data_IF_317644053606
#
_entry.id   IF_317644053606
#
_cell.length_a   1.000
_cell.length_b   1.000
_cell.length_c   1.000
_cell.angle_alpha   90.00
_cell.angle_beta   90.00
_cell.angle_gamma   90.00
#
_symmetry.space_group_name_H-M   'P 1'
#
loop_
_entity.id
_entity.type
_entity.pdbx_description
1 polymer ?
#
# COMPACT_ATOMS: atom_id res chain seq x y z
N UNK A 1 -36.91 -9.01 -23.45
CA UNK A 1 -36.02 -9.77 -23.79
C UNK A 1 -34.29 -8.97 -24.22
N UNK A 2 -34.19 -8.68 -23.14
CA UNK A 2 -32.76 -8.31 -23.84
C UNK A 2 -31.71 -8.52 -22.81
N UNK A 3 -31.01 -9.39 -22.54
CA UNK A 3 -29.53 -9.51 -21.45
C UNK A 3 -28.67 -9.55 -22.97
N UNK A 4 -28.03 -8.40 -22.50
CA UNK A 4 -26.54 -9.12 -22.89
C UNK A 4 -25.72 -7.93 -22.32
N UNK A 5 -25.81 -8.26 -20.54
CA UNK A 5 -24.62 -7.08 -19.71
C UNK A 5 -23.71 -8.49 -19.25
N UNK A 6 -23.75 -9.63 -19.06
CA UNK A 6 -23.41 -9.97 -18.11
C UNK A 6 -21.58 -10.24 -18.45
N UNK A 7 -21.49 -10.54 -20.27
CA UNK A 7 -20.26 -11.06 -21.01
C UNK A 7 -18.46 -10.00 -20.90
N UNK A 8 -19.57 -8.48 -20.64
CA UNK A 8 -18.49 -7.59 -20.46
C UNK A 8 -17.83 -7.33 -18.99
N UNK A 9 -18.56 -7.91 -17.74
CA UNK A 9 -18.01 -7.94 -16.68
C UNK A 9 -17.31 -8.65 -16.54
N UNK A 10 -17.32 -10.00 -16.82
CA UNK A 10 -16.53 -11.22 -16.73
C UNK A 10 -15.79 -11.02 -17.21
N UNK A 11 -15.66 -9.94 -18.56
CA UNK A 11 -14.32 -9.73 -19.37
C UNK A 11 -13.28 -8.90 -18.28
N UNK A 12 -13.83 -7.71 -18.21
CA UNK A 12 -13.09 -6.91 -17.19
C UNK A 12 -12.37 -7.31 -15.74
N UNK A 13 -13.10 -8.35 -15.42
CA UNK A 13 -13.16 -8.92 -13.85
C UNK A 13 -11.86 -9.77 -14.10
N UNK A 14 -11.84 -10.69 -15.45
CA UNK A 14 -10.67 -11.57 -15.98
C UNK A 14 -9.45 -11.05 -16.13
N UNK A 15 -9.50 -9.33 -16.90
CA UNK A 15 -8.33 -8.70 -17.47
C UNK A 15 -7.68 -8.02 -16.29
N UNK A 16 -8.75 -7.59 -15.08
CA UNK A 16 -8.47 -7.48 -13.69
C UNK A 16 -7.61 -8.22 -13.11
N UNK A 17 -8.12 -9.85 -12.69
CA UNK A 17 -7.24 -11.12 -12.19
C UNK A 17 -6.46 -11.58 -13.31
N UNK A 18 -6.10 -11.50 -14.01
CA UNK A 18 -4.90 -11.48 -15.19
C UNK A 18 -3.87 -10.41 -14.77
N UNK A 19 -4.40 -9.39 -14.68
CA UNK A 19 -2.96 -8.20 -13.87
C UNK A 19 -2.60 -8.56 -12.42
N UNK A 20 -3.98 -9.09 -11.82
CA UNK A 20 -3.24 -9.17 -10.76
C UNK A 20 -2.30 -10.69 -10.01
N UNK A 21 -2.73 -11.48 -11.04
CA UNK A 21 -1.73 -13.01 -11.14
C UNK A 21 -1.02 -12.36 -11.43
N UNK A 22 -0.40 -11.62 -12.49
CA UNK A 22 1.04 -10.97 -12.51
C UNK A 22 1.78 -10.64 -11.66
N UNK A 23 1.39 -10.27 -10.28
CA UNK A 23 1.78 -9.70 -9.50
C UNK A 23 2.19 -10.88 -8.05
N UNK A 24 1.77 -11.90 -7.92
CA UNK A 24 2.15 -12.98 -7.27
C UNK A 24 3.07 -13.57 -7.63
N UNK A 25 3.35 -13.56 -9.18
CA UNK A 25 4.44 -13.30 -9.94
C UNK A 25 5.89 -12.40 -9.62
N UNK A 26 5.84 -11.48 -9.42
CA UNK A 26 6.42 -10.46 -9.13
C UNK A 26 7.35 -10.96 -8.21
N UNK A 27 6.96 -10.71 -6.84
CA UNK A 27 7.80 -11.44 -5.77
C UNK A 27 8.57 -12.93 -5.94
N UNK A 28 7.72 -13.85 -6.57
CA UNK A 28 8.18 -14.99 -6.98
C UNK A 28 9.59 -14.85 -7.93
N UNK A 29 9.34 -14.17 -9.06
CA UNK A 29 10.22 -13.44 -10.04
C UNK A 29 11.54 -12.96 -9.29
N UNK A 30 11.17 -11.96 -8.10
CA UNK A 30 12.70 -11.18 -8.00
C UNK A 30 12.79 -12.11 -7.04
N UNK A 31 12.43 -12.85 -6.28
CA UNK A 31 12.77 -14.11 -5.11
C UNK A 31 13.56 -15.06 -6.25
N UNK A 32 13.50 -15.20 -7.20
CA UNK A 32 14.20 -16.10 -8.39
C UNK A 32 15.31 -16.02 -8.77
N UNK A 33 14.87 -14.89 -10.22
CA UNK A 33 15.25 -14.74 -11.30
C UNK A 33 15.90 -13.19 -10.77
N UNK A 34 16.01 -12.64 -9.59
CA UNK A 34 16.56 -11.12 -9.07
C UNK A 34 15.53 -10.31 -9.81
N UNK A 35 14.53 -10.42 -10.18
CA UNK A 35 13.86 -9.30 -11.14
C UNK A 35 14.24 -8.54 -12.16
N UNK A 36 13.61 -7.80 -13.11
CA UNK A 36 13.78 -6.85 -14.19
C UNK A 36 13.55 -5.40 -13.37
N UNK A 37 14.50 -4.32 -13.73
CA UNK A 37 14.51 -3.08 -13.15
C UNK A 37 12.74 -2.24 -13.34
N UNK A 38 12.07 -3.08 -14.14
CA UNK A 38 11.23 -2.56 -14.09
C UNK A 38 9.73 -3.41 -12.63
N UNK A 39 10.34 -4.83 -12.62
CA UNK A 39 9.61 -5.39 -11.58
C UNK A 39 10.28 -4.76 -10.07
N UNK A 40 11.63 -3.84 -10.20
CA UNK A 40 12.26 -3.84 -8.89
C UNK A 40 10.91 -2.02 -8.41
N UNK A 41 11.44 -1.30 -10.04
CA UNK A 41 10.16 -0.18 -9.70
C UNK A 41 8.95 0.02 -9.87
N UNK A 42 8.29 -1.25 -10.04
CA UNK A 42 6.98 -1.52 -9.42
C UNK A 42 6.35 -2.14 -8.01
N UNK A 43 7.36 -3.17 -7.47
CA UNK A 43 7.92 -2.94 -6.36
C UNK A 43 8.11 -1.87 -5.66
N UNK A 44 8.96 -1.22 -5.84
CA UNK A 44 9.46 0.09 -4.50
C UNK A 44 7.80 0.89 -4.80
N UNK A 45 7.14 1.23 -6.29
CA UNK A 45 6.17 2.13 -5.94
C UNK A 45 5.05 1.67 -5.41
N UNK A 46 4.89 0.58 -4.69
CA UNK A 46 3.92 0.17 -4.33
C UNK A 46 3.74 -0.27 -2.85
N UNK A 47 4.78 -0.86 -2.36
CA UNK A 47 5.70 -1.16 -0.57
C UNK A 47 6.27 0.37 -0.21
N UNK A 48 7.06 1.27 -1.05
CA UNK A 48 7.82 2.01 -0.41
C UNK A 48 6.85 3.41 0.87
N UNK A 49 5.68 3.69 -0.10
CA UNK A 49 5.23 4.54 0.46
C UNK A 49 4.25 4.32 1.68
N UNK A 50 3.65 2.72 1.60
CA UNK A 50 3.16 2.60 2.71
C UNK A 50 4.54 2.04 3.92
N UNK A 51 5.41 1.77 3.66
CA UNK A 51 6.67 1.43 4.54
C UNK A 51 6.87 3.01 5.29
N UNK A 52 6.86 4.22 4.17
CA UNK A 52 7.27 5.30 4.97
C UNK A 52 6.03 5.73 6.08
N UNK A 53 4.66 5.54 5.36
CA UNK A 53 3.19 5.84 6.01
C UNK A 53 3.65 4.91 7.42
N UNK A 54 4.03 3.36 7.55
CA UNK A 54 4.24 3.09 8.31
C UNK A 54 5.16 3.63 9.26
N UNK A 55 6.35 3.53 9.03
CA UNK A 55 7.24 4.36 10.09
C UNK A 55 6.88 5.84 10.53
N UNK A 56 6.03 7.05 10.20
CA UNK A 56 5.86 7.86 10.18
C UNK A 56 4.51 7.58 11.16
N UNK A 57 4.10 6.81 11.47
CA UNK A 57 2.99 6.18 12.72
C UNK A 57 3.89 5.64 13.76
N UNK A 58 5.32 5.51 13.66
CA UNK A 58 5.96 5.06 15.04
C UNK A 58 6.43 6.25 15.57
N UNK A 59 7.29 6.06 16.45
CA UNK A 59 7.67 7.09 17.78
C UNK A 59 8.97 7.62 17.18
N UNK A 60 9.74 6.66 16.24
CA UNK A 60 10.93 7.07 15.24
C UNK A 60 10.07 7.80 13.78
N UNK A 61 9.12 8.73 13.77
CA UNK A 61 8.68 9.89 12.66
C UNK A 61 9.85 10.59 12.03
N UNK A 62 10.36 10.87 13.05
CA UNK A 62 11.31 11.76 12.32
C UNK A 62 12.43 11.28 11.10
N UNK A 63 12.57 9.85 11.37
CA UNK A 63 13.39 9.25 10.82
C UNK A 63 12.68 8.23 10.03
N UNK A 64 11.20 8.52 9.38
CA UNK A 64 10.51 7.81 8.56
C UNK A 64 10.96 7.45 7.34
N UNK A 65 11.96 7.38 6.43
CA UNK A 65 12.09 7.77 4.75
C UNK A 65 13.45 6.80 5.38
N UNK A 66 14.26 6.87 6.24
CA UNK A 66 15.59 6.29 6.29
C UNK A 66 15.05 4.93 6.97
N UNK A 67 14.47 4.91 8.00
CA UNK A 67 14.04 3.33 8.38
C UNK A 67 13.35 2.92 7.29
N UNK A 68 12.46 3.61 6.43
CA UNK A 68 11.84 2.84 5.22
C UNK A 68 12.70 2.70 4.42
N UNK A 69 13.54 3.09 4.07
CA UNK A 69 15.15 2.66 3.15
C UNK A 69 16.00 1.83 3.95
N UNK A 70 16.02 1.67 4.44
CA UNK A 70 16.74 0.45 5.22
C UNK A 70 16.05 -0.43 5.29
N UNK A 71 14.51 -0.62 6.04
CA UNK A 71 14.26 -1.76 5.61
C UNK A 71 13.84 -2.46 3.86
N UNK A 72 13.80 -1.47 2.62
CA UNK A 72 13.95 -1.30 2.20
C UNK A 72 15.03 -2.56 1.29
N UNK A 73 16.32 -2.18 1.81
CA UNK A 73 17.73 -2.47 1.37
C UNK A 73 17.45 -4.03 1.91
N UNK A 74 17.29 -4.19 3.45
CA UNK A 74 16.87 -5.57 3.54
C UNK A 74 16.27 -6.42 3.17
N UNK A 75 14.99 -6.05 2.84
CA UNK A 75 14.02 -6.39 1.73
C UNK A 75 14.81 -7.18 0.54
N UNK A 76 15.20 -6.07 -0.41
CA UNK A 76 15.87 -6.23 -1.45
C UNK A 76 16.87 -7.28 -1.58
N UNK A 77 18.14 -7.32 -0.29
CA UNK A 77 18.84 -8.33 0.13
C UNK A 77 18.06 -9.55 0.47
N UNK A 78 16.99 -9.73 1.02
CA UNK A 78 16.87 -11.15 0.98
C UNK A 78 15.81 -11.84 -0.31
N UNK A 79 15.20 -10.80 -0.98
CA UNK A 79 14.83 -11.59 -2.04
C UNK A 79 16.18 -11.69 -3.57
N UNK A 80 16.71 -10.88 -3.36
CA UNK A 80 17.65 -11.16 -4.39
C UNK A 80 18.79 -12.43 -4.29
N UNK A 81 18.67 -12.37 -2.55
CA UNK A 81 20.01 -13.76 -1.94
C UNK A 81 18.92 -14.99 -1.95
N UNK A 82 17.62 -14.98 -2.15
CA UNK A 82 16.86 -16.48 -2.36
C UNK A 82 16.49 -16.65 -0.37
N UNK A 83 16.99 -15.31 0.64
CA UNK A 83 16.46 -15.55 1.73
C UNK A 83 15.08 -16.21 2.24
N UNK A 84 14.75 -15.17 1.32
CA UNK A 84 12.84 -14.79 1.35
C UNK A 84 12.13 -15.94 0.88
N UNK A 85 11.77 -16.98 1.45
CA UNK A 85 10.79 -18.11 0.89
C UNK A 85 9.29 -17.97 1.56
N UNK A 86 8.71 -18.03 0.22
CA UNK A 86 7.18 -17.96 0.51
C UNK A 86 6.58 -18.97 1.39
N UNK A 87 6.47 -19.26 2.61
CA UNK A 87 6.05 -20.28 3.32
C UNK A 87 4.24 -20.32 3.14
N UNK A 88 4.17 -21.93 3.12
CA UNK A 88 2.39 -22.03 3.01
C UNK A 88 1.55 -21.22 4.45
N UNK A 89 0.60 -20.58 3.84
CA UNK A 89 0.05 -19.64 4.81
C UNK A 89 0.40 -18.24 5.21
N UNK A 90 1.55 -17.95 5.03
CA UNK A 90 2.44 -16.45 4.98
C UNK A 90 2.58 -15.68 4.01
N UNK A 91 1.99 -14.43 4.18
CA UNK A 91 2.00 -13.64 3.39
C UNK A 91 3.32 -12.73 2.82
N UNK A 92 3.44 -12.14 1.96
CA UNK A 92 4.53 -11.21 2.06
C UNK A 92 4.59 -10.24 2.53
N UNK A 93 3.46 -9.08 2.80
CA UNK A 93 3.17 -8.42 3.43
C UNK A 93 3.54 -8.67 5.04
N UNK A 94 3.12 -9.52 5.44
CA UNK A 94 3.38 -9.95 7.14
C UNK A 94 5.37 -9.95 7.49
N UNK A 95 5.85 -10.83 6.31
CA UNK A 95 7.33 -10.51 6.24
C UNK A 95 7.58 -9.11 5.95
N UNK A 96 7.33 -8.22 5.07
CA UNK A 96 7.46 -6.47 4.96
C UNK A 96 7.58 -5.85 6.54
N UNK A 97 6.44 -6.14 7.40
CA UNK A 97 6.05 -5.70 8.66
C UNK A 97 6.72 -6.16 9.30
N UNK A 98 7.30 -7.17 9.24
CA UNK A 98 8.55 -7.73 10.43
C UNK A 98 9.75 -7.05 10.36
N UNK A 99 10.22 -6.78 9.04
CA UNK A 99 11.48 -6.32 8.74
C UNK A 99 11.72 -4.93 8.88
N UNK A 100 9.95 -4.34 9.07
CA UNK A 100 9.94 -2.67 8.89
C UNK A 100 10.06 -2.14 10.65
N UNK A 101 8.94 -3.36 10.64
CA UNK A 101 9.21 -3.15 12.77
C UNK A 101 10.57 -3.45 13.53
N UNK A 102 11.61 -4.23 12.89
CA UNK A 102 13.01 -4.75 13.36
C UNK A 102 13.61 -3.41 12.88
N UNK A 103 13.35 -2.61 11.76
CA UNK A 103 14.24 -1.26 11.63
C UNK A 103 13.76 -0.04 12.22
N UNK A 104 12.77 -0.03 12.97
CA UNK A 104 11.91 0.82 13.60
C UNK A 104 12.54 0.61 14.86
N UNK A 105 12.82 -0.68 15.93
CA UNK A 105 13.42 -0.94 16.86
C UNK A 105 14.56 -0.60 16.62
N UNK A 106 15.24 -1.18 15.83
CA UNK A 106 16.73 -0.38 16.00
C UNK A 106 17.15 0.83 15.55
N UNK A 107 16.54 1.33 14.90
CA UNK A 107 16.74 2.99 14.85
C UNK A 107 16.20 3.26 16.33
N UNK A 108 15.23 3.02 16.91
CA UNK A 108 14.86 3.88 18.30
C UNK A 108 15.84 3.42 19.46
N UNK A 109 16.84 2.32 19.14
CA UNK A 109 18.16 1.32 19.94
C UNK A 109 18.78 2.43 19.73
N UNK A 110 18.94 3.15 18.77
CA UNK A 110 20.63 3.56 17.97
C UNK A 110 20.32 4.57 18.74
N UNK A 111 19.31 5.72 19.02
CA UNK A 111 18.45 6.86 19.52
C UNK A 111 19.32 6.83 21.15
N UNK A 112 18.60 5.61 21.60
CA UNK A 112 18.81 5.29 23.27
C UNK A 112 20.09 5.63 23.09
N UNK A 113 20.90 4.91 22.59
CA UNK A 113 22.79 4.83 22.36
C UNK A 113 23.19 6.18 22.73
N UNK A 114 22.65 6.84 21.65
CA UNK A 114 23.15 8.18 21.64
C UNK A 114 22.54 9.20 22.68
N UNK A 115 21.28 9.25 23.25
CA UNK A 115 20.67 9.58 24.31
C UNK A 115 21.97 9.86 25.59
N UNK A 116 22.06 8.18 26.00
CA UNK A 116 22.52 7.75 27.00
C UNK A 116 23.78 8.18 27.00
N UNK A 117 24.52 8.70 25.71
CA UNK A 117 26.01 8.93 25.43
C UNK A 117 25.37 10.56 26.03
N UNK A 118 24.69 11.15 25.61
CA UNK A 118 24.67 12.35 25.46
C UNK A 118 24.17 12.81 27.09
N UNK A 119 23.72 11.84 27.86
CA UNK A 119 22.63 12.10 29.32
C UNK A 119 23.52 11.80 30.23
N UNK A 120 24.96 10.77 29.89
CA UNK A 120 26.65 11.31 30.50
C UNK A 120 26.54 12.39 30.88
N UNK A 121 26.40 13.04 30.10
CA UNK A 121 26.56 15.41 29.94
C UNK A 121 25.20 15.66 30.82
N UNK A 122 23.95 14.82 31.28
CA UNK A 122 22.51 15.81 31.27
C UNK A 122 21.55 15.65 30.87
N UNK A 123 20.18 15.19 31.57
CA UNK A 123 19.08 14.80 30.82
C UNK A 123 18.95 14.39 29.58
N UNK A 124 18.11 13.03 29.56
CA UNK A 124 17.65 11.86 28.96
C UNK A 124 16.03 11.91 28.87
N UNK A 125 14.92 11.36 27.75
CA UNK A 125 13.93 11.35 27.93
C UNK A 125 13.92 9.49 27.92
N UNK A 126 12.67 9.06 28.83
CA UNK A 126 12.71 7.64 28.71
C UNK A 126 11.72 7.17 27.52
N UNK A 127 11.93 6.55 27.15
CA UNK A 127 11.44 5.78 25.88
C UNK A 127 10.66 4.77 26.34
N UNK A 128 9.29 4.62 26.34
CA UNK A 128 8.46 3.06 26.58
C UNK A 128 8.09 3.18 25.63
N UNK A 129 7.85 1.88 25.01
CA UNK A 129 7.17 0.66 23.98
C UNK A 129 5.85 0.40 24.69
N UNK A 130 4.53 1.19 24.19
CA UNK A 130 3.62 0.18 24.67
C UNK A 130 2.87 -1.00 23.76
N UNK A 131 2.43 -1.78 24.30
CA UNK A 131 1.56 -2.89 23.27
C UNK A 131 0.64 -2.16 22.40
N UNK A 132 0.05 -1.20 22.78
CA UNK A 132 -0.60 -0.22 21.90
C UNK A 132 -0.39 -0.49 20.38
N UNK A 133 0.90 -0.45 20.10
CA UNK A 133 2.01 0.01 18.99
C UNK A 133 1.18 -0.66 17.85
N UNK A 134 0.59 -2.36 17.91
CA UNK A 134 0.32 -3.35 17.21
C UNK A 134 -0.38 -3.04 16.36
N UNK A 135 -1.68 -2.90 17.07
CA UNK A 135 -3.05 -2.79 16.19
C UNK A 135 -3.50 -1.11 15.04
N UNK A 136 -2.70 -0.04 15.97
CA UNK A 136 -2.66 1.33 15.00
C UNK A 136 -1.50 0.92 13.95
N UNK A 137 -0.35 0.03 13.91
CA UNK A 137 0.22 0.15 12.59
C UNK A 137 -0.08 -0.61 12.15
N UNK A 138 -0.97 -1.99 12.43
CA UNK A 138 -1.84 -2.44 10.85
C UNK A 138 -2.87 -1.62 10.75
N UNK A 139 -3.41 -0.73 11.38
CA UNK A 139 -4.60 0.50 10.69
C UNK A 139 -3.93 1.42 9.47
N UNK A 140 -3.01 1.86 10.11
CA UNK A 140 -1.95 2.40 9.39
C UNK A 140 -1.91 2.34 7.98
N UNK A 141 -1.05 0.70 8.14
CA UNK A 141 -0.48 -0.02 6.90
C UNK A 141 -1.64 -0.19 5.62
N UNK A 142 -3.04 -0.64 6.62
CA UNK A 142 -3.97 -0.71 5.60
C UNK A 142 -4.45 0.76 5.15
N UNK A 143 -4.47 1.90 5.79
CA UNK A 143 -4.88 3.19 4.92
C UNK A 143 -3.36 3.50 3.89
N UNK A 144 -2.80 3.02 3.93
CA UNK A 144 -1.14 3.21 3.28
C UNK A 144 -1.40 2.17 1.70
N UNK A 145 -1.81 1.08 2.03
CA UNK A 145 -2.22 0.67 0.54
C UNK A 145 -3.33 0.82 -0.17
N UNK A 146 -4.82 0.98 0.51
CA UNK A 146 -5.78 1.51 0.37
C UNK A 146 -5.62 2.86 -0.79
N UNK A 147 -4.43 3.85 -0.41
CA UNK A 147 -4.23 5.25 -0.86
C UNK A 147 -3.72 4.81 -2.32
N UNK A 148 -2.51 3.62 -2.17
CA UNK A 148 -1.65 3.21 -3.51
C UNK A 148 -2.83 2.38 -3.93
N UNK A 149 -3.70 1.39 -3.58
CA UNK A 149 -4.59 1.25 -4.55
C UNK A 149 -5.66 1.86 -4.87
N UNK A 150 -5.72 2.76 -4.72
CA UNK A 150 -6.57 4.06 -5.51
C UNK A 150 -6.00 4.40 -6.18
N UNK A 151 -4.31 5.06 -6.05
CA UNK A 151 -3.74 5.55 -7.37
C UNK A 151 -3.51 4.54 -8.16
N UNK A 152 -3.07 3.94 -8.16
CA UNK A 152 -3.16 2.27 -9.30
C UNK A 152 -4.57 2.92 -9.87
N UNK A 153 -5.65 2.29 -9.45
CA UNK A 153 -6.77 2.44 -10.14
C UNK A 153 -6.57 3.43 -10.88
N UNK A 154 -7.01 4.65 -10.29
CA UNK A 154 -7.06 5.95 -10.92
C UNK A 154 -6.26 6.24 -11.89
N UNK A 155 -5.17 6.24 -11.86
CA UNK A 155 -4.42 6.52 -12.84
C UNK A 155 -3.58 5.65 -14.05
N UNK A 156 -3.01 4.51 -13.20
CA UNK A 156 -2.74 3.02 -14.34
C UNK A 156 -3.64 2.90 -14.73
N UNK A 157 -4.88 2.35 -14.76
CA UNK A 157 -5.27 1.33 -15.07
C UNK A 157 -6.76 2.61 -16.31
N UNK A 158 -7.04 1.82 -17.16
CA UNK A 158 -7.93 2.45 -18.15
C UNK A 158 -9.54 2.57 -17.40
N UNK A 159 -9.87 3.71 -17.01
CA UNK A 159 -10.37 4.68 -16.86
C UNK A 159 -10.70 5.31 -17.82
N UNK A 160 -12.42 5.92 -17.90
CA UNK A 160 -12.83 7.16 -18.74
C UNK A 160 -12.22 8.26 -18.10
N UNK A 161 -12.35 9.96 -18.54
CA UNK A 161 -12.07 10.72 -17.41
C UNK A 161 -13.19 11.24 -16.73
N UNK A 162 -14.02 11.24 -17.43
CA UNK A 162 -15.53 11.56 -16.24
C UNK A 162 -15.98 10.65 -15.24
N UNK A 163 -15.46 9.37 -15.45
CA UNK A 163 -16.03 8.53 -14.41
C UNK A 163 -14.23 8.62 -13.49
N UNK A 164 -12.98 9.27 -13.58
CA UNK A 164 -11.96 9.62 -13.04
C UNK A 164 -12.72 10.85 -11.97
N UNK A 165 -12.91 11.71 -12.70
CA UNK A 165 -13.30 13.19 -12.32
C UNK A 165 -14.35 12.97 -11.05
N UNK A 166 -15.46 12.36 -11.35
CA UNK A 166 -16.74 12.07 -10.53
C UNK A 166 -16.15 11.05 -9.42
N UNK A 167 -15.47 9.79 -9.62
CA UNK A 167 -15.07 9.59 -8.23
C UNK A 167 -14.02 10.59 -7.58
N UNK A 168 -13.17 11.27 -7.86
CA UNK A 168 -12.13 11.78 -7.39
C UNK A 168 -13.30 12.84 -6.14
N UNK A 169 -13.94 13.91 -6.99
CA UNK A 169 -14.94 14.75 -6.23
C UNK A 169 -15.93 14.01 -5.06
N UNK A 170 -16.42 12.69 -4.97
CA UNK A 170 -17.28 11.82 -4.13
C UNK A 170 -16.32 11.77 -3.33
N UNK A 171 -14.89 10.86 -3.65
CA UNK A 171 -14.64 10.00 -2.58
C UNK A 171 -13.12 10.90 -1.98
N UNK A 172 -12.77 11.37 -2.87
CA UNK A 172 -11.24 12.28 -2.32
C UNK A 172 -11.42 13.38 -1.94
N UNK A 173 -12.28 14.41 -2.63
CA UNK A 173 -12.83 15.73 -2.44
C UNK A 173 -13.29 16.06 -1.13
N UNK A 174 -14.39 14.65 -1.35
CA UNK A 174 -16.08 14.99 -0.12
C UNK A 174 -16.84 15.71 -0.46
N UNK A 175 -17.13 16.01 -1.57
CA UNK A 175 -17.99 17.10 -2.62
C UNK A 175 -19.44 16.99 -2.36
N UNK A 176 -20.04 17.46 -1.93
CA UNK A 176 -21.86 16.91 -1.98
C UNK A 176 -21.72 16.41 -3.31
N UNK A 177 -22.39 15.34 -3.47
CA UNK A 177 -22.92 14.65 -4.57
C UNK A 177 -23.97 15.15 -5.64
N UNK A 178 -24.57 16.33 -5.19
CA UNK A 178 -25.92 16.65 -6.13
C UNK A 178 -25.42 17.99 -6.99
N UNK A 179 -24.26 18.22 -5.77
CA UNK A 179 -23.06 19.38 -6.57
C UNK A 179 -22.76 19.21 -7.96
N UNK A 180 -21.94 17.58 -7.31
CA UNK A 180 -21.52 17.01 -8.49
C UNK A 180 -22.10 16.49 -9.56
N UNK A 181 -23.23 15.67 -9.33
CA UNK A 181 -24.26 15.43 -10.33
C UNK A 181 -24.81 16.28 -11.76
N UNK A 182 -24.83 17.36 -10.64
CA UNK A 182 -25.05 18.93 -11.57
C UNK A 182 -23.55 19.51 -12.55
N UNK A 183 -22.65 19.46 -12.15
CA UNK A 183 -21.27 20.00 -12.30
C UNK A 183 -21.15 18.89 -13.82
N UNK A 184 -20.93 17.55 -13.01
CA UNK A 184 -20.63 16.64 -14.58
C UNK A 184 -21.86 16.20 -15.57
N UNK A 185 -22.87 16.46 -15.49
CA UNK A 185 -24.10 16.24 -15.66
C UNK A 185 -24.60 14.86 -16.20
N UNK A 186 -24.11 13.92 -14.30
CA UNK A 186 -24.15 12.68 -14.19
C UNK A 186 -25.71 12.72 -13.43
N UNK A 187 -26.47 11.67 -14.00
CA UNK A 187 -27.48 10.99 -13.29
C UNK A 187 -27.03 10.54 -11.78
N UNK A 188 -27.98 10.42 -11.26
CA UNK A 188 -27.63 9.75 -9.43
C UNK A 188 -27.33 7.72 -9.82
N UNK A 189 -28.17 7.34 -10.84
CA UNK A 189 -28.04 6.14 -11.10
C UNK A 189 -26.31 5.81 -11.60
N UNK A 190 -25.81 6.86 -12.94
CA UNK A 190 -24.73 6.69 -13.22
C UNK A 190 -22.90 7.03 -12.40
N UNK A 191 -23.81 8.02 -11.33
CA UNK A 191 -22.73 8.06 -10.15
C UNK A 191 -22.63 6.95 -9.60
N UNK A 192 -23.67 6.55 -8.98
CA UNK A 192 -23.73 5.28 -7.89
C UNK A 192 -22.90 4.18 -9.04
N UNK A 193 -23.09 4.11 -9.95
CA UNK A 193 -22.12 2.86 -10.79
C UNK A 193 -20.86 3.33 -11.15
N UNK A 194 -20.39 4.31 -11.01
CA UNK A 194 -19.19 4.96 -11.20
C UNK A 194 -18.50 4.67 -10.06
N UNK A 195 -18.93 4.87 -8.63
CA UNK A 195 -18.63 4.99 -7.53
C UNK A 195 -18.05 3.24 -7.28
N UNK A 196 -19.08 2.62 -7.30
CA UNK A 196 -19.67 1.08 -7.19
C UNK A 196 -18.29 0.50 -8.02
N UNK A 197 -18.09 1.06 -9.32
CA UNK A 197 -17.26 0.32 -10.13
C UNK A 197 -15.87 0.50 -9.95
N UNK A 198 -15.37 1.29 -9.65
CA UNK A 198 -14.16 2.22 -8.55
C UNK A 198 -13.85 1.07 -7.32
N UNK A 199 -14.59 1.66 -6.29
CA UNK A 199 -14.51 0.93 -5.58
C UNK A 199 -14.09 -0.82 -5.20
N UNK A 200 -15.11 -1.14 -6.09
CA UNK A 200 -14.77 -2.97 -6.56
C UNK A 200 -13.51 -3.18 -7.02
N UNK A 201 -12.70 -2.19 -7.84
CA UNK A 201 -11.43 -2.17 -8.70
C UNK A 201 -10.78 -2.11 -7.32
N UNK A 202 -10.57 -0.94 -6.72
CA UNK A 202 -9.55 -0.53 -5.52
C UNK A 202 -9.93 -1.81 -4.54
N UNK A 203 -10.97 -2.33 -4.14
CA UNK A 203 -10.98 -3.83 -3.04
C UNK A 203 -10.27 -4.27 -3.65
N UNK A 204 -9.85 -4.88 -4.98
CA UNK A 204 -9.39 -6.24 -5.61
C UNK A 204 -8.17 -5.76 -5.76
N UNK A 205 -7.62 -4.51 -5.85
CA UNK A 205 -5.91 -4.29 -5.99
C UNK A 205 -5.84 -4.44 -4.73
N UNK A 206 -6.31 -3.93 -3.39
CA UNK A 206 -6.18 -4.15 -2.14
C UNK A 206 -5.89 -5.44 -1.21
N UNK A 207 -7.35 -5.83 -1.56
CA UNK A 207 -7.13 -7.47 -1.49
C UNK A 207 -5.62 -8.03 -1.62
N UNK A 208 -5.61 -7.75 -3.09
CA UNK A 208 -4.15 -8.03 -3.76
C UNK A 208 -2.86 -7.60 -2.99
N UNK A 209 -2.66 -6.51 -2.24
CA UNK A 209 -1.71 -5.99 -1.73
C UNK A 209 -1.55 -6.53 -0.36
N UNK A 210 -2.56 -6.95 0.17
CA UNK A 210 -2.52 -7.32 1.42
C UNK A 210 -2.31 -9.63 1.44
N UNK A 211 -2.10 -9.91 0.15
CA UNK A 211 -1.63 -11.29 -0.38
C UNK A 211 -0.42 -11.29 -0.42
#
# INVERSE_FOLDING_TARGET
>A
MMEPDDDRVTGASRAILSQIVTQVTLIDRMAGDGGSNADWARFFAIYYPAMVAFAESSQARHDAEEIAQEALVKLLGALSSGGYRRRSGTHFRAYVKTVLRNSIVDALRRKKVECEHLVRLGDAPSVTYGEDAGERLDAVWLVAIRRTAMRHVLYEMPIAPLSREVYRAVRIDGRDTDAVMREFGVSRRQLNQIVRRIDSRVAAVEAYYED
#
